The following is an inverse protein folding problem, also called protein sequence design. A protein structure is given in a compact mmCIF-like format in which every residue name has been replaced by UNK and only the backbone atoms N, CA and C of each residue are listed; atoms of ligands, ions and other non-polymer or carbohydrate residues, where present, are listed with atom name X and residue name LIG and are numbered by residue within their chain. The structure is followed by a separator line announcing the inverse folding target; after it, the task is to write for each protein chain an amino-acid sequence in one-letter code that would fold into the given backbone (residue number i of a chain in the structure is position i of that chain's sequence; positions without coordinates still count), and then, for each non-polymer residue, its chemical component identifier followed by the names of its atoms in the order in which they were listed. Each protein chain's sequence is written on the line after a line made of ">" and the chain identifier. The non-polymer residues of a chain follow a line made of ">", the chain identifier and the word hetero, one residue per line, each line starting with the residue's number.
data_IF_455321195067
#
_entry.id   IF_455321195067
#
_cell.length_a   1.000
_cell.length_b   1.000
_cell.length_c   1.000
_cell.angle_alpha   90.00
_cell.angle_beta   90.00
_cell.angle_gamma   90.00
#
_symmetry.space_group_name_H-M   'P 1'
#
loop_
_entity.id
_entity.type
_entity.pdbx_description
1 polymer ?
#
# COMPACT_ATOMS: atom_id res chain seq x y z
N UNK A 1 -11.61 -12.86 -8.05
CA UNK A 1 -11.11 -12.16 -6.28
C UNK A 1 -11.20 -11.19 -6.40
N UNK A 2 -10.91 -11.02 -5.09
CA UNK A 2 -11.10 -9.07 -4.66
C UNK A 2 -10.36 -9.08 -3.70
N UNK A 3 -9.46 -7.53 -4.24
CA UNK A 3 -8.39 -7.02 -3.69
C UNK A 3 -8.39 -5.64 -3.21
N UNK A 4 -8.06 -5.37 -1.63
CA UNK A 4 -8.06 -3.74 -1.29
C UNK A 4 -6.39 -3.50 -1.60
N UNK A 5 -5.85 -2.73 -2.75
CA UNK A 5 -4.71 -2.58 -3.17
C UNK A 5 -4.21 -1.39 -2.39
N UNK A 6 -3.78 -1.99 -1.52
CA UNK A 6 -2.23 -0.49 -0.20
C UNK A 6 -1.44 -0.05 -1.15
N UNK A 7 -1.42 0.93 -1.13
CA UNK A 7 -0.26 1.74 -1.92
C UNK A 7 1.11 2.35 -0.69
N UNK A 8 1.64 1.94 -0.49
CA UNK A 8 2.72 2.60 0.42
C UNK A 8 3.35 4.05 0.10
N UNK A 9 3.37 5.11 0.79
CA UNK A 9 3.39 6.17 0.41
C UNK A 9 4.86 6.36 -0.59
N UNK A 10 6.49 5.46 0.17
CA UNK A 10 7.19 6.04 -0.80
C UNK A 10 7.11 5.35 -2.19
N UNK A 11 6.06 4.54 -2.58
CA UNK A 11 5.76 3.82 -3.51
C UNK A 11 4.68 5.28 -4.24
N UNK A 12 3.91 5.12 -3.87
CA UNK A 12 3.03 6.58 -4.63
C UNK A 12 4.03 7.56 -5.41
N UNK A 13 5.03 8.39 -4.16
CA UNK A 13 5.69 9.54 -4.16
C UNK A 13 6.76 8.97 -5.25
N UNK A 14 7.57 8.02 -5.35
CA UNK A 14 8.95 7.81 -5.78
C UNK A 14 9.01 6.73 -6.67
N UNK A 15 7.93 5.93 -7.15
CA UNK A 15 7.63 5.07 -8.14
C UNK A 15 6.60 4.65 -8.52
N UNK A 16 5.47 5.97 -8.43
CA UNK A 16 4.26 5.60 -8.95
C UNK A 16 4.16 4.65 -9.97
N UNK A 17 4.52 4.50 -10.90
CA UNK A 17 4.52 3.24 -11.89
C UNK A 17 4.49 1.68 -11.75
N UNK A 18 5.31 1.37 -10.16
CA UNK A 18 5.24 0.10 -9.95
C UNK A 18 3.49 0.28 -9.40
N UNK A 19 2.72 0.92 -9.15
CA UNK A 19 1.72 0.81 -8.35
C UNK A 19 0.87 0.42 -9.43
N UNK A 20 0.78 1.43 -10.72
CA UNK A 20 -0.38 1.17 -11.88
C UNK A 20 -0.16 -0.07 -12.63
N UNK A 21 1.85 -0.68 -12.17
CA UNK A 21 2.29 -1.76 -12.97
C UNK A 21 1.50 -3.10 -12.41
N UNK A 22 1.39 -2.94 -10.75
CA UNK A 22 0.78 -4.21 -10.07
C UNK A 22 -0.61 -4.06 -9.95
N UNK A 23 -1.75 -3.15 -10.26
CA UNK A 23 -3.12 -3.04 -10.33
C UNK A 23 -3.47 -3.54 -12.04
N UNK A 24 -2.66 -3.18 -12.73
CA UNK A 24 -2.51 -3.67 -14.59
C UNK A 24 -2.71 -5.14 -14.32
N UNK A 25 -1.74 -5.44 -13.70
CA UNK A 25 -1.41 -7.22 -13.59
C UNK A 25 -2.33 -7.63 -12.44
N UNK A 26 -2.66 -7.59 -11.94
CA UNK A 26 -3.87 -8.43 -11.09
C UNK A 26 -4.98 -7.65 -11.50
N UNK A 27 -5.56 -7.02 -12.19
CA UNK A 27 -6.56 -7.21 -13.21
C UNK A 27 -6.80 -8.01 -14.65
N UNK A 28 -5.67 -7.78 -14.81
CA UNK A 28 -5.29 -8.96 -16.01
C UNK A 28 -5.48 -10.43 -15.72
N UNK A 29 -5.26 -10.95 -14.20
CA UNK A 29 -5.72 -12.26 -13.87
C UNK A 29 -6.97 -12.22 -13.29
N UNK A 30 -7.82 -11.25 -13.56
CA UNK A 30 -9.57 -11.54 -13.22
C UNK A 30 -9.34 -10.91 -11.83
N UNK A 31 -8.71 -10.09 -11.31
CA UNK A 31 -9.16 -10.26 -9.84
C UNK A 31 -10.00 -8.64 -10.06
N UNK A 32 -10.92 -8.25 -9.22
CA UNK A 32 -11.75 -6.92 -8.67
C UNK A 32 -10.57 -6.38 -7.31
N UNK A 33 -10.06 -5.30 -8.13
CA UNK A 33 -9.10 -4.38 -7.43
C UNK A 33 -10.47 -2.72 -7.02
N UNK A 34 -9.92 -2.78 -5.84
CA UNK A 34 -10.47 -1.85 -5.25
C UNK A 34 -9.04 -0.70 -4.33
N UNK A 35 -9.01 0.21 -4.67
CA UNK A 35 -7.81 1.45 -4.15
C UNK A 35 -8.77 2.18 -2.86
N UNK A 36 -8.84 1.75 -1.63
CA UNK A 36 -9.39 2.31 -0.61
C UNK A 36 -8.88 4.12 -0.50
N UNK A 37 -9.68 4.99 -0.61
CA UNK A 37 -9.42 6.37 -0.62
C UNK A 37 -8.72 7.11 0.78
N UNK A 38 -8.98 6.25 1.82
CA UNK A 38 -8.65 6.54 2.95
C UNK A 38 -7.48 5.42 3.82
N UNK A 39 -5.81 5.34 2.52
CA UNK A 39 -5.84 4.79 3.05
C UNK A 39 -4.42 6.09 4.06
N UNK A 40 -4.19 5.20 5.35
CA UNK A 40 -2.87 6.02 6.00
C UNK A 40 -1.67 5.32 6.10
N UNK A 41 -0.93 5.99 6.68
CA UNK A 41 0.66 5.48 6.72
C UNK A 41 0.81 3.79 7.14
N UNK A 42 1.59 3.18 6.81
CA UNK A 42 1.81 2.00 7.42
C UNK A 42 2.62 1.76 8.56
N UNK A 43 3.23 3.21 8.88
CA UNK A 43 4.20 3.08 9.68
C UNK A 43 5.68 2.09 9.79
N UNK A 44 5.66 1.82 8.73
CA UNK A 44 6.90 0.68 8.61
C UNK A 44 8.39 1.16 8.28
N UNK A 45 8.68 2.86 8.52
CA UNK A 45 9.91 3.10 9.37
C UNK A 45 10.02 3.63 10.22
N UNK A 46 9.07 3.61 10.61
CA UNK A 46 9.05 3.58 12.21
C UNK A 46 8.98 2.34 13.40
N UNK A 47 8.50 1.62 12.68
CA UNK A 47 8.32 0.23 12.95
C UNK A 47 9.99 -0.50 12.73
N UNK A 48 10.59 -0.34 11.69
CA UNK A 48 11.88 -0.63 11.08
C UNK A 48 12.76 -0.52 12.29
N UNK A 49 13.10 0.63 12.50
CA UNK A 49 13.55 1.17 13.76
C UNK A 49 13.25 1.18 15.70
N UNK A 50 12.47 0.73 15.37
CA UNK A 50 12.21 0.14 17.07
C UNK A 50 11.28 1.04 17.45
N UNK A 51 10.25 1.78 16.78
CA UNK A 51 9.56 2.99 17.13
C UNK A 51 8.16 2.19 17.32
N UNK A 52 7.99 1.05 17.84
CA UNK A 52 6.38 0.20 18.01
C UNK A 52 5.51 0.68 18.56
N UNK A 53 5.72 1.36 19.77
CA UNK A 53 4.38 1.99 19.95
C UNK A 53 3.63 3.28 19.44
N UNK A 54 4.87 3.90 18.75
CA UNK A 54 4.30 5.33 17.55
C UNK A 54 3.75 4.39 16.19
N UNK A 55 4.40 3.75 16.12
CA UNK A 55 3.96 2.36 14.19
C UNK A 55 2.35 1.83 15.08
N UNK A 56 2.30 1.45 16.05
CA UNK A 56 0.71 0.56 16.24
C UNK A 56 -0.13 1.34 15.63
N UNK A 57 -0.47 2.84 16.00
CA UNK A 57 -1.93 3.24 16.24
C UNK A 57 -1.74 3.96 14.48
N UNK A 58 -0.83 3.86 13.28
CA UNK A 58 -0.87 3.89 12.27
C UNK A 58 -1.62 3.13 11.30
N UNK A 59 -1.31 1.69 11.65
CA UNK A 59 -1.05 0.31 11.40
C UNK A 59 -2.45 0.09 10.64
#
# INVERSE_FOLDING_TARGET
>A
MRVGLFIPCYIDQLFPDVGIATLELLERFGCEVDFPAGQTCCGQPMANTGCWEDARPLA
#
